data_IF_607483269794
#
_entry.id   IF_607483269794
#
_cell.length_a   1.000
_cell.length_b   1.000
_cell.length_c   1.000
_cell.angle_alpha   90.00
_cell.angle_beta   90.00
_cell.angle_gamma   90.00
#
_symmetry.space_group_name_H-M   'P 1'
#
loop_
_entity.id
_entity.type
_entity.pdbx_description
1 polymer ?
#
# COMPACT_ATOMS: atom_id res chain seq x y z
N UNK A 1 1.54 -21.41 7.04
CA UNK A 1 -0.09 -22.06 6.51
C UNK A 1 -0.70 -20.16 5.95
N UNK A 2 -1.03 -20.48 4.29
CA UNK A 2 -1.23 -19.31 4.04
C UNK A 2 -2.65 -19.16 3.79
N UNK A 3 -3.26 -17.81 3.55
CA UNK A 3 -4.42 -17.19 3.06
C UNK A 3 -5.54 -18.31 2.32
N UNK A 4 -4.75 -18.70 1.62
CA UNK A 4 -5.67 -19.98 0.59
C UNK A 4 -6.72 -20.93 1.60
N UNK A 5 -6.40 -21.35 2.70
CA UNK A 5 -7.24 -22.06 3.57
C UNK A 5 -8.22 -21.70 3.98
N UNK A 6 -8.44 -20.55 4.73
CA UNK A 6 -10.02 -19.95 5.45
C UNK A 6 -11.16 -19.54 4.00
N UNK A 7 -10.77 -19.60 3.23
CA UNK A 7 -11.45 -19.13 2.00
C UNK A 7 -12.55 -20.14 1.59
N UNK A 8 -11.33 -21.97 1.78
CA UNK A 8 -12.05 -23.25 1.04
C UNK A 8 -13.22 -23.64 2.42
N UNK A 9 -12.21 -23.56 3.54
CA UNK A 9 -12.89 -23.86 4.78
C UNK A 9 -14.69 -23.36 4.96
N UNK A 10 -15.03 -21.69 4.07
CA UNK A 10 -16.42 -21.16 4.18
C UNK A 10 -16.95 -21.51 2.72
N UNK A 11 -16.24 -22.36 1.73
CA UNK A 11 -16.87 -22.48 0.31
C UNK A 11 -16.91 -21.19 -0.60
N UNK A 12 -15.72 -20.05 -0.37
CA UNK A 12 -16.34 -18.63 -0.99
C UNK A 12 -14.93 -18.64 -1.71
N UNK A 13 -15.06 -17.83 -3.24
CA UNK A 13 -14.38 -17.39 -3.81
C UNK A 13 -13.69 -16.13 -3.67
N UNK A 14 -14.97 -15.13 -3.31
CA UNK A 14 -15.22 -13.50 -2.95
C UNK A 14 -14.76 -13.18 -1.84
N UNK A 15 -14.16 -12.11 -1.72
CA UNK A 15 -13.12 -11.81 -0.18
C UNK A 15 -14.19 -10.60 0.44
N UNK A 16 -15.48 -10.68 -0.07
CA UNK A 16 -16.42 -9.83 0.50
C UNK A 16 -17.70 -10.62 0.86
N UNK A 17 -17.29 -12.14 0.59
CA UNK A 17 -18.59 -12.81 0.93
C UNK A 17 -17.94 -13.27 1.85
N UNK A 18 -16.60 -13.46 1.65
CA UNK A 18 -15.88 -14.27 2.98
C UNK A 18 -15.88 -13.25 4.52
N UNK A 19 -15.64 -12.24 4.23
CA UNK A 19 -15.77 -11.34 5.36
C UNK A 19 -17.47 -11.01 5.94
N UNK A 20 -18.17 -11.38 4.96
CA UNK A 20 -19.73 -11.60 5.54
C UNK A 20 -19.64 -12.92 6.39
N UNK A 21 -18.85 -13.92 5.74
CA UNK A 21 -19.40 -15.45 6.22
C UNK A 21 -18.68 -15.41 7.58
N UNK A 22 -17.23 -14.85 7.97
CA UNK A 22 -16.52 -14.26 9.16
C UNK A 22 -16.84 -14.14 10.31
N UNK A 23 -17.97 -13.05 9.87
CA UNK A 23 -18.85 -11.97 10.70
C UNK A 23 -19.74 -13.16 11.76
N UNK A 24 -20.15 -14.20 10.56
CA UNK A 24 -21.59 -14.58 10.95
C UNK A 24 -20.97 -16.37 11.96
N UNK A 25 -19.61 -16.35 11.85
CA UNK A 25 -19.45 -17.79 12.02
C UNK A 25 -18.43 -17.20 13.74
N UNK A 26 -18.62 -16.35 13.92
CA UNK A 26 -18.08 -14.96 14.99
C UNK A 26 -18.89 -14.80 15.98
N UNK A 27 -19.86 -14.74 15.57
CA UNK A 27 -21.10 -14.21 15.87
C UNK A 27 -22.08 -15.62 16.76
N UNK A 28 -21.81 -16.60 16.08
CA UNK A 28 -22.06 -18.14 16.27
C UNK A 28 -21.27 -18.51 17.56
N UNK A 29 -20.16 -18.43 17.31
CA UNK A 29 -18.99 -18.95 18.36
C UNK A 29 -19.48 -18.30 19.67
N UNK A 30 -19.40 -16.96 19.56
CA UNK A 30 -19.42 -16.05 20.76
C UNK A 30 -21.34 -16.50 21.26
N UNK A 31 -22.25 -16.52 20.40
CA UNK A 31 -23.30 -17.24 21.45
C UNK A 31 -23.18 -18.68 21.87
N UNK A 32 -22.26 -19.53 21.49
CA UNK A 32 -22.09 -21.10 21.95
C UNK A 32 -21.23 -21.24 23.26
N UNK A 33 -20.32 -20.02 23.53
CA UNK A 33 -19.41 -19.62 25.03
C UNK A 33 -20.48 -19.46 25.55
N UNK A 34 -21.63 -18.31 24.71
CA UNK A 34 -22.25 -17.51 26.35
C UNK A 34 -23.29 -18.20 26.47
N UNK A 35 -24.08 -19.45 25.86
CA UNK A 35 -24.40 -20.62 26.50
C UNK A 35 -24.04 -21.45 27.14
N UNK A 36 -22.81 -21.73 27.37
CA UNK A 36 -21.78 -22.37 28.00
C UNK A 36 -21.84 -21.78 29.45
N UNK A 37 -21.26 -20.66 29.33
CA UNK A 37 -21.40 -19.81 30.77
C UNK A 37 -22.71 -19.50 31.27
N UNK A 38 -23.78 -19.51 30.77
CA UNK A 38 -24.66 -19.39 31.29
C UNK A 38 -25.08 -20.84 32.10
N UNK A 39 -25.19 -22.02 31.54
CA UNK A 39 -25.30 -23.37 32.18
C UNK A 39 -24.29 -23.62 33.39
N UNK A 40 -23.22 -22.97 33.43
CA UNK A 40 -22.19 -22.96 34.65
C UNK A 40 -22.61 -21.59 35.33
N UNK A 41 -23.43 -21.48 35.25
CA UNK A 41 -23.73 -19.98 36.30
C UNK A 41 -22.45 -19.34 36.53
N UNK A 42 -21.82 -18.79 35.40
CA UNK A 42 -20.73 -18.08 35.04
C UNK A 42 -21.14 -16.68 34.54
N UNK A 43 -20.81 -15.30 35.08
CA UNK A 43 -21.26 -14.51 34.28
C UNK A 43 -21.49 -14.40 33.28
N UNK A 44 -22.14 -13.99 32.19
CA UNK A 44 -22.49 -14.20 30.70
C UNK A 44 -23.17 -12.60 30.53
N UNK A 45 -23.17 -12.16 28.81
CA UNK A 45 -24.12 -11.32 28.25
C UNK A 45 -25.19 -11.94 27.82
N UNK A 46 -26.43 -11.30 28.35
CA UNK A 46 -27.39 -11.89 27.55
C UNK A 46 -28.10 -11.24 26.61
N UNK A 47 -27.56 -10.07 25.59
CA UNK A 47 -27.26 -9.56 24.23
C UNK A 47 -26.90 -10.26 23.25
N UNK A 48 -26.04 -11.12 23.60
CA UNK A 48 -25.60 -12.06 22.55
C UNK A 48 -26.09 -13.41 22.99
N UNK A 49 -26.98 -13.60 23.46
CA UNK A 49 -28.03 -14.90 23.04
C UNK A 49 -29.43 -14.62 22.39
N UNK A 50 -29.30 -15.14 21.32
CA UNK A 50 -30.92 -14.65 20.56
C UNK A 50 -31.75 -15.21 21.77
N UNK A 51 -33.38 -14.23 22.04
CA UNK A 51 -34.14 -14.68 22.68
C UNK A 51 -34.82 -16.27 22.24
N UNK A 52 -35.01 -17.09 23.37
CA UNK A 52 -35.89 -18.21 22.84
C UNK A 52 -36.91 -17.99 22.31
N UNK A 53 -36.76 -18.70 20.86
CA UNK A 53 -38.05 -18.89 20.62
C UNK A 53 -38.70 -20.21 19.97
N UNK A 54 -39.20 -20.72 21.24
CA UNK A 54 -40.03 -21.79 20.86
C UNK A 54 -40.87 -20.94 20.41
N UNK A 55 -41.42 -22.19 19.49
CA UNK A 55 -43.01 -22.24 18.49
C UNK A 55 -43.19 -20.99 17.41
N UNK A 56 -42.82 -21.66 16.04
CA UNK A 56 -43.79 -20.99 15.22
C UNK A 56 -44.38 -19.91 15.19
N UNK A 57 -44.02 -19.08 13.88
CA UNK A 57 -45.01 -18.84 12.76
C UNK A 57 -43.76 -17.82 12.17
N UNK A 58 -44.67 -17.45 10.45
CA UNK A 58 -43.97 -16.65 10.14
C UNK A 58 -44.98 -15.41 9.91
N UNK A 59 -43.84 -14.22 10.72
CA UNK A 59 -44.90 -13.21 10.76
C UNK A 59 -43.80 -11.92 10.59
N UNK A 60 -43.99 -10.69 9.47
CA UNK A 60 -43.41 -10.10 9.43
C UNK A 60 -42.85 -8.85 10.63
N UNK A 61 -41.67 -8.28 10.06
CA UNK A 61 -41.07 -7.09 11.16
C UNK A 61 -41.12 -5.60 10.18
N UNK A 62 -42.50 -5.39 10.20
CA UNK A 62 -41.91 -3.19 10.09
C UNK A 62 -41.75 -3.48 11.61
N UNK A 63 -41.21 -2.26 11.22
CA UNK A 63 -40.73 -0.76 12.31
C UNK A 63 -39.36 -1.10 13.13
N UNK A 64 -38.37 -0.52 13.59
CA UNK A 64 -38.44 0.67 13.21
C UNK A 64 -37.01 1.06 12.64
N UNK A 65 -36.90 1.98 12.01
CA UNK A 65 -35.93 2.61 11.57
C UNK A 65 -36.29 4.27 11.86
N UNK A 66 -36.02 4.54 13.18
CA UNK A 66 -36.13 6.07 13.32
C UNK A 66 -34.51 6.54 12.93
N UNK A 67 -34.49 7.22 11.54
CA UNK A 67 -33.69 7.99 11.12
C UNK A 67 -34.01 9.10 11.67
N UNK A 68 -33.23 9.64 13.26
CA UNK A 68 -32.68 10.72 13.01
C UNK A 68 -31.24 11.41 12.82
N UNK A 69 -31.72 11.95 11.56
CA UNK A 69 -30.39 12.90 10.43
C UNK A 69 -29.84 13.90 11.81
N UNK A 70 -28.72 13.84 12.04
CA UNK A 70 -27.78 14.69 13.06
C UNK A 70 -28.19 15.85 11.66
N UNK A 71 -27.85 17.24 12.63
CA UNK A 71 -28.10 18.71 11.73
C UNK A 71 -26.85 19.08 11.02
N UNK A 72 -27.29 19.00 9.71
CA UNK A 72 -26.28 19.72 9.22
C UNK A 72 -25.94 21.21 9.52
N UNK A 73 -24.51 20.76 9.97
CA UNK A 73 -24.17 22.20 10.35
C UNK A 73 -23.23 23.13 9.57
N UNK A 74 -23.87 23.95 9.37
CA UNK A 74 -23.04 24.71 8.49
C UNK A 74 -21.88 25.25 7.83
N UNK A 75 -21.44 25.17 6.64
CA UNK A 75 -20.41 25.40 5.99
C UNK A 75 -19.77 26.89 5.89
N UNK A 76 -19.29 27.16 7.30
CA UNK A 76 -18.50 28.61 7.15
C UNK A 76 -17.54 28.10 6.32
N UNK A 77 -17.50 28.78 5.16
CA UNK A 77 -16.36 28.98 4.24
C UNK A 77 -15.79 30.41 4.93
N UNK A 78 -14.82 30.83 4.13
CA UNK A 78 -13.46 31.27 4.81
C UNK A 78 -13.13 31.85 6.64
N UNK A 79 -11.54 31.20 6.46
CA UNK A 79 -10.72 32.57 7.02
C UNK A 79 -9.09 31.62 6.62
N UNK A 80 -8.70 31.90 5.28
CA UNK A 80 -6.84 31.76 5.40
C UNK A 80 -6.18 32.30 6.54
N UNK A 81 -5.16 31.96 6.32
CA UNK A 81 -3.77 32.57 7.38
C UNK A 81 -3.71 31.71 8.52
N UNK A 82 -3.87 30.19 8.89
CA UNK A 82 -2.88 29.86 10.00
C UNK A 82 -3.41 28.56 9.51
N UNK A 83 -2.91 27.74 8.66
CA UNK A 83 -2.88 26.03 8.52
C UNK A 83 -1.48 25.73 8.57
N UNK A 84 -1.82 24.48 9.01
CA UNK A 84 -0.57 23.40 9.67
C UNK A 84 0.31 23.25 8.31
N UNK A 85 1.46 23.45 8.18
CA UNK A 85 1.95 23.25 7.03
C UNK A 85 1.94 21.70 6.48
N UNK A 86 2.17 21.71 5.11
CA UNK A 86 3.03 19.87 4.77
C UNK A 86 4.50 19.39 5.89
N UNK A 87 4.90 20.84 5.57
CA UNK A 87 6.17 20.01 6.68
C UNK A 87 6.16 19.84 7.95
N UNK A 88 5.25 20.40 8.93
CA UNK A 88 4.57 20.43 10.12
C UNK A 88 3.76 18.64 10.28
N UNK A 89 3.35 18.28 9.48
CA UNK A 89 2.53 16.97 9.19
C UNK A 89 3.30 16.06 8.95
N UNK A 90 4.10 16.56 8.10
CA UNK A 90 5.37 15.01 7.87
C UNK A 90 6.18 15.12 9.35
N UNK A 91 6.97 16.35 10.27
CA UNK A 91 7.26 16.21 11.13
C UNK A 91 6.53 15.50 12.67
N UNK A 92 4.90 15.52 12.62
CA UNK A 92 4.39 14.94 13.23
C UNK A 92 4.43 13.40 13.12
N UNK A 93 4.23 13.44 11.49
CA UNK A 93 3.79 11.61 11.22
C UNK A 93 4.79 10.62 11.62
N UNK A 94 6.42 11.58 11.54
CA UNK A 94 7.56 10.80 11.67
C UNK A 94 8.07 10.74 13.31
N UNK A 95 7.48 11.65 14.00
CA UNK A 95 7.79 11.53 15.60
C UNK A 95 6.80 10.85 16.20
N UNK A 96 5.74 10.51 15.71
CA UNK A 96 4.70 10.04 15.93
C UNK A 96 5.16 8.32 16.75
N UNK A 97 5.06 8.41 18.44
CA UNK A 97 5.67 7.49 19.02
C UNK A 97 4.16 5.84 19.07
N UNK A 98 3.27 6.21 18.23
CA UNK A 98 1.84 5.18 18.27
C UNK A 98 2.65 4.67 17.61
N UNK A 99 3.72 4.41 16.72
CA UNK A 99 3.92 3.31 15.71
C UNK A 99 5.46 3.57 15.48
N UNK A 100 5.80 1.77 15.55
CA UNK A 100 7.19 1.74 15.84
C UNK A 100 7.52 1.41 14.32
N UNK A 101 8.57 1.85 13.83
CA UNK A 101 8.91 1.86 12.41
C UNK A 101 10.49 1.63 12.24
N UNK A 102 10.86 0.93 11.23
CA UNK A 102 12.47 0.37 11.28
C UNK A 102 13.46 1.64 10.83
N UNK A 103 14.49 1.86 10.73
CA UNK A 103 15.41 2.53 9.92
C UNK A 103 15.32 3.04 8.73
N UNK A 104 15.06 1.71 8.19
CA UNK A 104 14.88 1.42 6.44
C UNK A 104 13.33 2.29 6.19
N UNK A 105 12.57 2.01 6.77
CA UNK A 105 11.08 2.88 6.58
C UNK A 105 11.27 4.18 7.19
N UNK A 106 11.72 4.52 8.08
CA UNK A 106 12.08 6.28 8.26
C UNK A 106 12.41 6.74 6.83
N UNK A 107 13.97 6.19 6.41
CA UNK A 107 14.46 6.50 5.03
C UNK A 107 13.49 6.48 4.41
N UNK A 108 12.64 5.78 3.93
CA UNK A 108 12.35 5.86 2.53
C UNK A 108 10.85 6.66 2.61
N UNK A 109 10.72 7.29 4.40
CA UNK A 109 9.24 8.03 4.62
C UNK A 109 10.19 9.79 4.41
N UNK A 110 11.12 9.90 4.70
CA UNK A 110 12.48 10.74 4.38
C UNK A 110 12.88 11.06 3.28
N UNK A 111 13.34 10.22 2.29
CA UNK A 111 13.32 10.22 0.68
C UNK A 111 11.63 10.81 0.07
N UNK A 112 10.83 10.22 0.39
CA UNK A 112 9.87 10.79 -0.12
C UNK A 112 9.31 12.49 0.38
N UNK A 113 9.14 12.27 1.71
CA UNK A 113 9.08 14.07 1.65
C UNK A 113 9.77 14.97 1.02
N UNK A 114 11.13 14.79 0.84
CA UNK A 114 11.87 15.72 0.56
C UNK A 114 11.48 15.34 -1.53
N UNK A 115 11.17 14.33 -1.64
CA UNK A 115 10.47 15.16 -2.82
C UNK A 115 9.03 15.42 -3.44
N UNK A 116 8.69 15.06 -1.92
CA UNK A 116 6.87 15.79 -2.12
C UNK A 116 6.84 17.39 -1.75
N UNK A 117 8.06 17.90 -0.71
CA UNK A 117 8.43 19.37 -0.61
C UNK A 117 8.75 20.29 -1.52
N UNK A 118 9.58 19.36 -2.34
CA UNK A 118 10.26 19.85 -3.45
C UNK A 118 9.21 20.27 -4.67
N UNK A 119 8.44 19.35 -4.80
CA UNK A 119 7.07 19.69 -5.76
C UNK A 119 6.00 20.29 -5.45
N UNK A 120 5.70 20.17 -4.05
CA UNK A 120 4.04 20.37 -3.58
C UNK A 120 4.53 21.76 -2.45
N UNK A 121 5.75 22.39 -2.53
CA UNK A 121 6.52 23.29 -1.38
C UNK A 121 5.84 22.38 0.15
N UNK A 122 7.07 22.71 0.96
CA UNK A 122 7.13 22.51 2.46
C UNK A 122 5.77 23.50 3.05
N UNK A 123 5.77 24.72 2.87
CA UNK A 123 5.17 25.96 3.72
C UNK A 123 3.93 25.59 3.04
N UNK A 124 3.47 24.58 2.13
CA UNK A 124 2.25 25.10 1.51
C UNK A 124 1.17 24.10 2.79
N UNK A 125 -0.04 25.20 2.97
CA UNK A 125 -0.83 24.42 3.80
C UNK A 125 -1.65 23.29 3.56
N UNK A 126 -1.90 22.41 4.18
CA UNK A 126 -2.44 21.13 3.96
C UNK A 126 -3.62 20.92 3.25
N UNK A 127 -4.38 21.87 3.73
CA UNK A 127 -5.75 22.24 3.22
C UNK A 127 -5.84 22.78 2.01
N UNK A 128 -4.80 23.40 1.27
CA UNK A 128 -4.81 23.91 0.12
C UNK A 128 -4.25 22.73 -0.66
N UNK A 129 -3.86 21.72 -0.55
CA UNK A 129 -3.74 20.30 -1.14
C UNK A 129 -4.49 19.91 -2.11
N UNK A 130 -4.79 20.01 -3.03
CA UNK A 130 -6.20 19.97 -4.01
C UNK A 130 -5.81 18.59 -4.86
N UNK A 131 -6.92 17.65 -5.43
CA UNK A 131 -6.84 16.47 -5.74
C UNK A 131 -5.80 17.02 -6.78
N UNK A 132 -5.91 17.99 -7.58
CA UNK A 132 -5.26 18.22 -9.07
C UNK A 132 -3.37 18.31 -8.99
N UNK A 133 -3.34 19.17 -7.75
CA UNK A 133 -1.74 18.66 -7.24
C UNK A 133 -1.55 17.43 -6.58
N UNK A 134 -2.21 16.38 -5.95
CA UNK A 134 -1.63 15.11 -6.39
C UNK A 134 -1.28 14.85 -7.43
N UNK A 135 -2.18 14.84 -8.43
CA UNK A 135 -2.45 14.47 -10.06
C UNK A 135 -1.33 15.26 -10.40
N UNK A 136 -0.68 16.60 -10.30
CA UNK A 136 0.59 16.79 -10.54
C UNK A 136 1.66 15.52 -10.42
N UNK A 137 1.74 15.98 -8.50
CA UNK A 137 3.07 14.90 -8.38
C UNK A 137 3.19 13.43 -9.00
N UNK A 138 1.94 13.21 -9.06
CA UNK A 138 2.08 11.73 -9.92
C UNK A 138 2.77 12.02 -11.10
N UNK A 139 2.29 12.57 -11.87
CA UNK A 139 2.88 12.95 -13.22
C UNK A 139 4.45 13.49 -13.28
N UNK A 140 4.73 14.37 -12.16
CA UNK A 140 6.25 14.27 -12.11
C UNK A 140 6.86 13.64 -11.48
N UNK A 141 6.22 12.68 -10.85
CA UNK A 141 7.02 11.40 -10.27
C UNK A 141 7.40 10.72 -11.63
N UNK A 142 6.25 10.41 -12.35
CA UNK A 142 6.47 9.27 -13.46
C UNK A 142 7.72 9.66 -14.39
N UNK A 143 7.85 10.93 -14.25
CA UNK A 143 9.17 11.33 -15.14
C UNK A 143 10.61 11.41 -14.08
N UNK A 144 10.75 11.14 -13.02
CA UNK A 144 11.37 11.17 -12.06
C UNK A 144 12.61 9.78 -12.41
N UNK A 145 14.30 10.84 -12.76
CA UNK A 145 15.25 9.78 -13.10
C UNK A 145 15.15 8.91 -11.82
N UNK A 146 16.10 7.74 -12.17
CA UNK A 146 16.50 6.58 -11.82
C UNK A 146 17.41 7.07 -10.42
N UNK A 147 17.86 7.22 -9.36
CA UNK A 147 18.57 7.87 -8.25
C UNK A 147 19.08 8.80 -7.89
N UNK A 148 17.70 9.72 -8.53
CA UNK A 148 17.55 11.08 -8.12
C UNK A 148 18.27 11.54 -7.19
N UNK A 149 18.13 11.24 -5.67
CA UNK A 149 18.71 11.82 -4.96
C UNK A 149 20.82 11.47 -4.47
N UNK A 150 21.09 10.38 -5.44
CA UNK A 150 22.63 10.24 -5.98
C UNK A 150 23.42 11.31 -7.22
N UNK A 151 22.31 11.23 -8.20
CA UNK A 151 22.77 11.57 -9.12
C UNK A 151 22.57 13.31 -9.76
N UNK A 152 20.99 13.77 -9.04
CA UNK A 152 20.79 15.08 -9.40
C UNK A 152 20.53 15.71 -8.17
N UNK A 153 20.90 15.59 -6.65
CA UNK A 153 20.81 16.23 -5.41
C UNK A 153 20.92 17.66 -4.85
N UNK A 154 21.57 18.06 -5.87
CA UNK A 154 21.85 19.25 -5.92
C UNK A 154 20.63 20.41 -7.36
N UNK A 155 19.54 19.30 -7.33
CA UNK A 155 18.87 20.02 -8.75
C UNK A 155 17.40 20.06 -7.83
N UNK A 156 16.56 20.84 -8.46
CA UNK A 156 15.08 20.72 -8.27
C UNK A 156 14.45 19.31 -9.36
N UNK A 157 13.87 18.79 -8.32
CA UNK A 157 12.71 17.87 -9.04
C UNK A 157 12.55 18.09 -10.09
N UNK A 158 11.77 19.18 -10.31
CA UNK A 158 11.15 19.60 -11.61
C UNK A 158 12.36 19.72 -13.05
N UNK A 159 13.68 20.27 -12.68
CA UNK A 159 14.50 20.56 -13.17
C UNK A 159 15.00 19.44 -13.78
N UNK A 160 15.36 18.11 -12.54
CA UNK A 160 15.51 16.75 -12.95
C UNK A 160 14.55 16.55 -13.99
N UNK A 161 13.14 16.22 -13.99
CA UNK A 161 12.39 15.76 -15.09
C UNK A 161 12.48 16.65 -16.20
N UNK A 162 12.24 18.01 -16.44
CA UNK A 162 12.42 18.44 -17.64
C UNK A 162 13.89 18.13 -18.09
N UNK A 163 14.60 17.60 -17.60
CA UNK A 163 15.99 16.86 -18.07
C UNK A 163 15.67 15.62 -19.13
N UNK A 164 14.93 14.78 -18.25
CA UNK A 164 14.26 13.05 -18.38
C UNK A 164 13.69 13.30 -19.30
N UNK A 165 12.60 14.62 -19.86
CA UNK A 165 11.78 14.31 -21.16
C UNK A 165 12.60 14.94 -21.60
N UNK A 166 13.44 15.53 -21.79
CA UNK A 166 14.72 16.69 -23.12
C UNK A 166 15.50 14.91 -23.57
N UNK A 167 15.76 14.08 -22.39
CA UNK A 167 17.01 13.39 -22.85
C UNK A 167 16.31 11.81 -22.61
N UNK A 168 15.96 11.15 -24.03
CA UNK A 168 15.29 9.92 -23.87
C UNK A 168 16.34 8.48 -23.28
N UNK A 169 17.74 9.06 -23.25
CA UNK A 169 18.47 8.29 -22.35
C UNK A 169 18.35 8.30 -20.96
N UNK A 170 17.74 9.08 -20.30
CA UNK A 170 17.69 8.99 -18.77
C UNK A 170 16.51 8.12 -18.31
N UNK A 171 16.53 6.64 -17.56
CA UNK A 171 16.46 5.88 -17.31
C UNK A 171 15.02 6.50 -16.00
N UNK A 172 13.74 6.75 -16.36
CA UNK A 172 12.94 7.31 -14.83
C UNK A 172 12.29 5.60 -14.29
N UNK A 173 11.63 6.05 -12.62
CA UNK A 173 11.45 5.53 -11.80
C UNK A 173 10.42 4.45 -12.66
N UNK A 174 10.79 3.01 -11.82
CA UNK A 174 9.38 2.33 -12.27
C UNK A 174 8.70 2.47 -12.03
N UNK A 175 6.50 1.52 -12.16
CA UNK A 175 5.56 1.97 -11.54
C UNK A 175 5.78 1.95 -10.19
N UNK A 176 5.94 0.54 -9.98
CA UNK A 176 6.00 0.11 -8.80
C UNK A 176 6.56 1.46 -7.57
N UNK A 177 7.70 1.74 -8.00
CA UNK A 177 8.69 2.76 -7.13
C UNK A 177 7.29 4.00 -7.06
N UNK A 178 7.31 4.31 -7.61
CA UNK A 178 6.21 5.85 -8.24
C UNK A 178 5.33 5.54 -6.87
N UNK A 179 4.40 4.46 -7.47
CA UNK A 179 3.25 3.56 -6.51
C UNK A 179 3.64 3.68 -5.13
N UNK A 180 5.08 2.97 -4.83
CA UNK A 180 5.40 3.48 -3.21
C UNK A 180 5.48 5.05 -3.04
N UNK A 181 5.98 5.32 -3.82
CA UNK A 181 6.23 7.29 -3.26
C UNK A 181 4.67 7.66 -3.25
N UNK A 182 3.65 7.18 -3.85
CA UNK A 182 1.97 8.15 -3.42
C UNK A 182 1.70 6.83 -2.56
N UNK A 183 1.86 6.15 -2.25
CA UNK A 183 1.01 4.95 -1.01
C UNK A 183 1.71 5.98 -0.04
N UNK A 184 3.05 6.08 0.22
CA UNK A 184 3.72 7.00 1.58
C UNK A 184 3.13 8.31 1.76
N UNK A 185 2.76 8.76 0.68
CA UNK A 185 2.60 10.56 0.84
C UNK A 185 0.94 9.85 1.04
N UNK A 186 0.21 9.12 0.50
CA UNK A 186 -1.33 9.03 1.03
C UNK A 186 -1.28 8.42 2.46
N UNK A 187 -0.26 8.06 3.21
CA UNK A 187 -0.28 6.92 4.36
C UNK A 187 -0.08 8.76 5.35
N UNK A 188 0.71 9.26 4.89
CA UNK A 188 0.91 10.92 5.59
C UNK A 188 -0.71 11.60 5.93
N UNK A 189 -1.01 11.72 4.48
CA UNK A 189 -1.99 12.32 4.40
C UNK A 189 -3.41 11.70 5.54
N UNK A 190 -3.42 10.03 5.17
CA UNK A 190 -4.36 9.84 6.20
C UNK A 190 -4.11 10.29 7.50
N UNK A 191 -2.86 10.37 7.95
CA UNK A 191 -2.65 11.20 9.40
C UNK A 191 -3.43 12.35 9.71
N UNK A 192 -3.20 13.40 8.52
CA UNK A 192 -3.70 14.50 8.26
C UNK A 192 -5.42 14.20 9.00
N UNK A 193 -6.14 13.32 7.85
CA UNK A 193 -7.05 13.49 8.36
C UNK A 193 -7.86 12.66 9.75
N UNK A 194 -6.94 11.73 10.39
CA UNK A 194 -7.24 11.11 11.72
C UNK A 194 -7.07 12.74 12.48
N UNK A 195 -5.90 13.08 12.16
CA UNK A 195 -5.40 14.37 13.10
C UNK A 195 -6.59 15.38 12.99
N UNK A 196 -7.90 15.15 12.19
CA UNK A 196 -8.42 16.12 11.32
C UNK A 196 -7.86 17.53 11.23
N UNK A 197 -6.99 17.51 10.85
CA UNK A 197 -6.18 18.83 9.86
C UNK A 197 -6.99 18.68 8.24
N UNK A 198 -7.33 18.04 7.66
CA UNK A 198 -8.09 17.70 6.45
C UNK A 198 -9.80 16.86 6.65
N UNK A 199 -10.30 16.89 5.36
CA UNK A 199 -11.70 16.49 6.07
C UNK A 199 -11.80 14.88 5.33
N UNK A 200 -10.45 14.98 3.98
CA UNK A 200 -10.46 13.91 3.08
C UNK A 200 -9.37 13.95 2.45
N UNK A 201 -8.92 12.76 2.24
CA UNK A 201 -7.52 12.55 1.60
C UNK A 201 -7.53 12.75 0.13
N UNK A 202 -6.81 13.74 -0.12
CA UNK A 202 -6.93 14.28 -1.88
C UNK A 202 -5.90 13.18 -2.35
N UNK A 203 -5.17 12.03 -1.78
CA UNK A 203 -3.73 11.51 -2.35
C UNK A 203 -4.47 9.87 -2.54
N UNK A 204 -5.63 9.51 -1.78
CA UNK A 204 -6.48 8.47 -2.01
C UNK A 204 -6.56 7.47 -3.23
N UNK A 205 -6.38 6.14 -3.52
CA UNK A 205 -6.27 5.94 -4.59
C UNK A 205 -5.46 6.15 -5.99
N UNK A 206 -4.80 7.27 -5.63
CA UNK A 206 -3.89 7.84 -6.69
C UNK A 206 -2.93 7.07 -7.10
N UNK A 207 -2.66 5.88 -7.45
CA UNK A 207 -1.64 5.03 -8.52
C UNK A 207 -2.07 4.74 -9.94
N UNK A 208 -0.75 4.59 -10.50
CA UNK A 208 -0.86 4.21 -11.95
C UNK A 208 -0.69 2.30 -11.96
N UNK A 209 -2.13 2.13 -13.06
CA UNK A 209 -2.37 0.90 -13.02
C UNK A 209 -1.54 -0.04 -13.81
N UNK A 210 -1.03 -1.34 -12.69
CA UNK A 210 -0.35 -2.12 -12.73
C UNK A 210 -0.80 -3.51 -13.57
N UNK A 211 0.19 -3.95 -15.09
CA UNK A 211 -1.03 -5.06 -15.54
C UNK A 211 -0.36 -6.22 -15.44
N UNK A 212 0.15 -6.41 -14.71
CA UNK A 212 1.52 -7.59 -13.84
C UNK A 212 0.90 -7.77 -12.58
N UNK A 213 0.70 -8.56 -11.82
CA UNK A 213 0.08 -9.38 -10.72
C UNK A 213 1.41 -9.24 -10.12
N UNK A 214 1.68 -8.66 -8.37
CA UNK A 214 2.80 -8.62 -7.97
C UNK A 214 3.44 -9.83 -7.72
N UNK A 215 2.44 -11.04 -7.49
CA UNK A 215 3.37 -12.24 -7.38
C UNK A 215 4.14 -12.64 -8.75
N UNK A 216 3.49 -12.33 -9.87
CA UNK A 216 3.77 -12.75 -11.33
C UNK A 216 5.52 -12.25 -11.58
N UNK A 217 5.40 -11.33 -11.10
CA UNK A 217 6.83 -10.15 -11.48
C UNK A 217 7.86 -11.04 -10.84
N UNK A 218 8.41 -11.65 -10.25
CA UNK A 218 9.29 -13.07 -9.61
C UNK A 218 8.79 -13.92 -10.27
N UNK A 219 9.49 -14.54 -11.73
CA UNK A 219 9.43 -16.17 -12.18
C UNK A 219 10.11 -16.68 -11.29
N UNK A 220 10.29 -17.72 -10.72
CA UNK A 220 11.03 -19.05 -10.37
C UNK A 220 12.03 -19.36 -11.03
N UNK A 221 13.21 -19.73 -10.76
CA UNK A 221 14.48 -20.25 -11.11
C UNK A 221 14.04 -21.26 -11.96
N UNK A 222 14.60 -21.54 -13.53
CA UNK A 222 14.06 -22.93 -14.36
C UNK A 222 15.22 -23.76 -13.69
N UNK A 223 15.10 -24.78 -13.92
CA UNK A 223 16.19 -26.05 -13.38
C UNK A 223 17.49 -25.72 -14.01
N UNK A 224 17.90 -25.34 -14.80
CA UNK A 224 19.04 -24.95 -15.71
C UNK A 224 19.64 -23.60 -15.23
N UNK A 225 18.82 -22.93 -14.81
CA UNK A 225 19.40 -21.53 -13.93
C UNK A 225 20.00 -21.68 -12.81
N UNK A 226 19.67 -22.71 -11.98
CA UNK A 226 19.91 -23.32 -10.70
C UNK A 226 20.87 -24.30 -10.95
N UNK A 227 21.11 -24.99 -11.99
CA UNK A 227 22.32 -25.67 -12.77
C UNK A 227 23.42 -25.34 -12.91
N UNK A 228 23.31 -23.85 -13.31
CA UNK A 228 24.42 -22.67 -13.36
C UNK A 228 25.20 -21.97 -12.36
N UNK A 229 24.02 -21.82 -11.21
CA UNK A 229 23.94 -20.99 -10.15
C UNK A 229 24.89 -21.90 -9.06
N UNK A 230 24.77 -23.10 -8.97
CA UNK A 230 25.49 -23.89 -8.35
C UNK A 230 26.77 -24.48 -8.64
N UNK A 231 27.03 -24.44 -10.11
CA UNK A 231 28.15 -24.74 -10.90
C UNK A 231 29.27 -24.15 -10.89
N UNK A 232 28.89 -22.15 -10.32
CA UNK A 232 29.65 -21.50 -10.45
C UNK A 232 30.76 -21.51 -9.87
N UNK A 233 31.77 -21.50 -9.79
CA UNK A 233 33.29 -21.70 -9.05
C UNK A 233 32.98 -20.46 -7.80
N UNK A 234 33.55 -21.01 -6.43
CA UNK A 234 33.28 -20.07 -5.44
C UNK A 234 34.58 -19.32 -5.36
N UNK A 235 35.54 -19.98 -5.81
CA UNK A 235 36.56 -19.25 -5.79
C UNK A 235 36.71 -17.92 -6.73
N UNK A 236 37.00 -17.13 -6.55
CA UNK A 236 36.98 -16.02 -7.48
C UNK A 236 38.74 -15.46 -7.12
N UNK A 237 39.45 -15.32 -8.57
CA UNK A 237 40.51 -14.66 -8.21
C UNK A 237 40.35 -12.87 -8.34
N UNK A 238 41.36 -12.38 -7.08
CA UNK A 238 40.90 -11.29 -6.89
C UNK A 238 41.23 -10.20 -8.19
N UNK A 239 40.24 -9.90 -8.59
CA UNK A 239 40.40 -8.96 -10.02
C UNK A 239 39.43 -9.25 -10.73
N UNK A 240 38.62 -10.76 -10.41
CA UNK A 240 37.66 -11.36 -11.41
C UNK A 240 36.18 -10.35 -11.61
N UNK A 241 35.50 -9.93 -12.72
CA UNK A 241 33.76 -9.74 -12.55
C UNK A 241 33.35 -10.55 -11.53
N UNK A 242 32.56 -9.78 -10.65
CA UNK A 242 31.77 -9.86 -9.63
C UNK A 242 30.62 -10.49 -10.09
N UNK A 243 30.47 -11.75 -9.33
CA UNK A 243 29.38 -12.84 -9.23
C UNK A 243 28.14 -12.40 -10.37
N UNK A 244 27.58 -11.15 -9.38
CA UNK A 244 26.75 -10.66 -10.21
C UNK A 244 26.58 -10.17 -11.84
N UNK A 245 27.65 -9.79 -12.22
CA UNK A 245 28.29 -9.66 -13.17
C UNK A 245 28.28 -10.82 -14.34
N UNK A 246 28.57 -11.99 -13.86
CA UNK A 246 28.36 -13.38 -14.65
C UNK A 246 26.82 -14.18 -14.49
N UNK A 247 26.30 -13.69 -13.33
CA UNK A 247 24.88 -14.31 -13.75
C UNK A 247 24.08 -13.30 -14.74
N UNK A 248 23.97 -11.85 -14.41
CA UNK A 248 23.50 -11.21 -15.57
C UNK A 248 23.64 -11.47 -17.04
N UNK A 249 24.88 -12.28 -17.17
CA UNK A 249 25.36 -13.28 -18.58
C UNK A 249 24.69 -14.21 -18.65
N UNK A 250 24.22 -14.96 -17.84
CA UNK A 250 23.34 -16.38 -17.43
C UNK A 250 21.65 -16.35 -18.03
N UNK A 251 21.10 -15.12 -18.38
CA UNK A 251 19.95 -14.94 -18.85
C UNK A 251 19.40 -15.55 -20.20
N UNK A 252 20.32 -16.12 -21.02
CA UNK A 252 20.76 -16.98 -22.14
C UNK A 252 20.47 -18.27 -22.16
N UNK A 253 19.27 -18.84 -22.81
CA UNK A 253 19.24 -20.45 -22.47
C UNK A 253 19.87 -20.93 -23.63
N UNK A 254 20.81 -21.67 -23.12
CA UNK A 254 21.93 -23.01 -23.79
C UNK A 254 20.97 -23.15 -25.14
N UNK A 255 21.39 -22.70 -26.60
CA UNK A 255 21.01 -23.12 -27.76
C UNK A 255 20.85 -24.84 -27.71
N UNK A 256 19.30 -25.04 -28.11
CA UNK A 256 19.31 -26.27 -28.16
C UNK A 256 20.17 -26.83 -29.54
N UNK A 257 20.44 -28.15 -29.21
CA UNK A 257 21.53 -28.73 -30.37
C UNK A 257 20.73 -28.61 -31.81
N UNK A 258 18.91 -28.55 -31.99
CA UNK A 258 18.09 -28.63 -32.74
C UNK A 258 18.84 -27.04 -33.87
N UNK A 259 19.29 -26.08 -33.15
CA UNK A 259 19.06 -24.78 -33.41
C UNK A 259 20.37 -24.59 -34.21
N UNK A 260 21.75 -25.20 -33.64
CA UNK A 260 22.95 -24.80 -34.14
C UNK A 260 23.16 -25.84 -35.23
N UNK A 261 22.31 -26.46 -35.83
CA UNK A 261 22.61 -27.58 -37.68
C UNK A 261 21.86 -26.53 -38.66
N UNK A 262 21.50 -25.34 -38.72
CA UNK A 262 20.82 -24.53 -39.54
C UNK A 262 21.32 -23.04 -39.98
N UNK A 263 23.45 -23.22 -39.53
CA UNK A 263 23.63 -22.36 -39.99
C UNK A 263 25.26 -22.49 -40.91
#
# INVERSE_FOLDING_TARGET
MGRSHIKRSLKTDSLDVFIRLCRLAASEIEVLFERIRQKLGMPFDPRLLPPDREGVDGGACEGILKTTEPPLMKRVGDDSESGTSLSEIYDRYLADPTRKRSARTMLAYSTTRKIVEDVLGGSTPIGAITRDACRYLLETLRWLPVNYGKKYGGMTVEAAVALAKADGDIRTINVTNLNAYMARFATMMNLAVAEEHIRRNPARGLQIAEMVHPQDRRKPFATWQLQRIFAAPIDLPPGGPSIITRVLRLNIPPCSPAQARRA
#
